data_IF_975576057387
#
_entry.id   IF_975576057387
#
_cell.length_a   1.000
_cell.length_b   1.000
_cell.length_c   1.000
_cell.angle_alpha   90.00
_cell.angle_beta   90.00
_cell.angle_gamma   90.00
#
_symmetry.space_group_name_H-M   'P 1'
#
loop_
_entity.id
_entity.type
_entity.pdbx_description
1 polymer ?
#
# COMPACT_ATOMS: atom_id res chain seq x y z
N UNK A 1 9.95 -9.77 20.86
CA UNK A 1 8.40 -9.40 21.38
C UNK A 1 8.92 -8.69 20.00
N UNK A 2 7.91 -8.91 18.93
CA UNK A 2 7.38 -7.96 17.69
C UNK A 2 6.70 -6.77 18.23
N UNK A 3 7.21 -6.11 18.17
CA UNK A 3 6.08 -4.11 18.62
C UNK A 3 5.18 -4.33 16.99
N UNK A 4 3.82 -4.70 17.42
CA UNK A 4 2.98 -4.08 16.55
C UNK A 4 2.61 -2.93 16.59
N UNK A 5 3.32 -2.19 15.79
CA UNK A 5 2.94 -0.35 15.73
C UNK A 5 1.94 -0.82 14.45
N UNK A 6 0.58 -1.02 14.67
CA UNK A 6 0.28 -1.46 13.67
C UNK A 6 -1.01 0.10 14.50
N UNK A 7 -0.20 1.50 14.26
CA UNK A 7 -1.41 2.40 14.20
C UNK A 7 -2.93 2.08 13.51
N UNK A 8 -4.19 1.87 13.61
CA UNK A 8 -5.13 2.17 12.86
C UNK A 8 -5.27 3.19 11.97
N UNK A 9 -5.98 3.22 11.22
CA UNK A 9 -6.30 4.71 10.48
C UNK A 9 -7.22 5.68 11.00
N UNK A 10 -8.00 4.95 11.93
CA UNK A 10 -8.60 6.00 12.84
C UNK A 10 -7.45 6.90 14.06
N UNK A 11 -6.74 5.98 14.58
CA UNK A 11 -5.27 6.85 15.18
C UNK A 11 -4.48 8.13 14.42
N UNK A 12 -4.38 7.14 12.69
CA UNK A 12 -3.80 8.62 12.26
C UNK A 12 -4.83 9.49 12.19
N UNK A 13 -5.81 9.42 11.82
CA UNK A 13 -7.21 10.43 11.57
C UNK A 13 -6.98 11.60 12.56
N UNK A 14 -7.12 10.69 13.80
CA UNK A 14 -7.18 12.13 14.94
C UNK A 14 -5.69 12.33 14.91
N UNK A 15 -4.97 12.55 15.08
CA UNK A 15 -3.45 12.80 14.72
C UNK A 15 -3.60 13.90 14.06
N UNK A 16 -3.77 13.76 12.65
CA UNK A 16 -3.96 14.62 11.09
C UNK A 16 -5.01 15.99 12.13
N UNK A 17 -6.44 15.61 12.77
CA UNK A 17 -7.10 16.18 13.20
C UNK A 17 -6.34 17.23 14.12
N UNK A 18 -5.70 16.86 15.33
CA UNK A 18 -4.80 17.48 15.99
C UNK A 18 -3.73 18.73 15.46
N UNK A 19 -3.14 17.99 14.37
CA UNK A 19 -1.89 18.79 13.84
C UNK A 19 -3.11 20.20 12.50
N UNK A 20 -3.89 20.13 12.08
CA UNK A 20 -5.29 20.50 11.16
C UNK A 20 -4.74 21.91 12.24
N UNK A 21 -5.61 21.64 13.48
CA UNK A 21 -6.08 22.29 15.10
C UNK A 21 -5.12 23.26 15.41
N UNK A 22 -3.79 22.99 14.89
CA UNK A 22 -2.65 24.47 15.23
C UNK A 22 -2.70 25.20 14.06
N UNK A 23 -3.17 25.62 12.55
CA UNK A 23 -3.05 25.95 11.95
C UNK A 23 -3.47 27.19 11.83
N UNK A 24 -3.27 28.64 11.45
CA UNK A 24 -3.86 29.90 11.68
C UNK A 24 -3.26 29.97 10.64
N UNK A 25 -4.72 31.02 9.83
CA UNK A 25 -6.28 31.07 9.87
C UNK A 25 -6.91 29.51 10.21
N UNK A 26 -7.49 28.99 10.35
CA UNK A 26 -8.54 27.92 10.65
C UNK A 26 -8.59 27.32 9.34
N UNK A 27 -8.68 26.09 8.55
CA UNK A 27 -8.78 25.69 7.00
C UNK A 27 -10.34 25.52 7.23
N UNK A 28 -10.50 25.19 6.10
CA UNK A 28 -12.21 24.61 5.40
C UNK A 28 -12.28 23.11 5.66
N UNK A 29 -13.25 22.74 5.96
CA UNK A 29 -12.59 21.02 5.97
C UNK A 29 -12.62 20.56 4.89
N UNK A 30 -13.44 21.03 3.54
CA UNK A 30 -13.21 20.36 2.52
C UNK A 30 -11.91 20.45 2.10
N UNK A 31 -11.08 21.03 2.30
CA UNK A 31 -9.42 21.52 1.74
C UNK A 31 -8.95 20.55 2.70
N UNK A 32 -9.11 20.24 4.13
CA UNK A 32 -8.39 19.60 5.38
C UNK A 32 -8.33 17.99 4.70
N UNK A 33 -10.18 17.79 4.19
CA UNK A 33 -10.29 16.81 3.79
C UNK A 33 -9.81 16.12 2.54
N UNK A 34 -9.68 17.01 1.45
CA UNK A 34 -8.50 16.74 0.10
C UNK A 34 -6.93 16.09 1.01
N UNK A 35 -6.33 17.04 1.77
CA UNK A 35 -5.13 17.00 2.20
C UNK A 35 -4.79 15.76 2.87
N UNK A 36 -5.39 15.57 3.43
CA UNK A 36 -5.69 14.09 4.30
C UNK A 36 -5.78 12.75 3.26
N UNK A 37 -6.70 12.95 2.27
CA UNK A 37 -6.37 12.36 1.29
C UNK A 37 -5.37 11.94 0.47
N UNK A 38 -4.46 13.02 -0.31
CA UNK A 38 -3.06 13.13 -0.52
C UNK A 38 -2.07 12.61 0.20
N UNK A 39 -2.36 12.86 1.55
CA UNK A 39 -1.67 12.39 2.60
C UNK A 39 -1.18 10.76 2.64
N UNK A 40 -2.26 10.19 1.94
CA UNK A 40 -2.03 8.83 2.37
C UNK A 40 -1.13 8.04 0.97
N UNK A 41 -0.89 6.37 1.69
CA UNK A 41 -0.13 5.77 1.04
C UNK A 41 -1.23 5.64 -0.82
N UNK A 42 -0.32 4.64 -1.46
CA UNK A 42 -1.09 4.48 -2.67
C UNK A 42 -2.39 3.93 -2.79
N UNK A 43 -2.49 3.02 -1.75
CA UNK A 43 -3.58 1.96 -1.68
C UNK A 43 -4.99 3.36 -1.33
N UNK A 44 -4.70 3.48 -0.51
CA UNK A 44 -5.82 4.19 0.33
C UNK A 44 -5.77 5.64 -0.47
N UNK A 45 -4.86 5.95 -1.31
CA UNK A 45 -4.94 7.82 -2.04
C UNK A 45 -6.08 6.78 -2.75
N UNK A 46 -5.83 5.76 -3.56
CA UNK A 46 -6.66 5.20 -4.94
C UNK A 46 -8.03 4.78 -4.21
N UNK A 47 -8.26 3.97 -3.00
CA UNK A 47 -9.67 3.64 -2.47
C UNK A 47 -10.57 5.52 -2.19
N UNK A 48 -9.56 6.20 -1.54
CA UNK A 48 -10.30 7.30 -0.77
C UNK A 48 -10.35 8.46 -2.06
N UNK A 49 -9.99 8.35 -3.04
CA UNK A 49 -10.07 9.50 -4.39
C UNK A 49 -11.35 9.79 -4.47
N UNK A 50 -12.16 8.77 -4.35
CA UNK A 50 -13.78 9.07 -4.94
C UNK A 50 -14.59 10.11 -3.92
N UNK A 51 -13.85 10.09 -2.51
CA UNK A 51 -14.51 10.47 -1.40
C UNK A 51 -14.12 12.15 -1.62
N UNK A 52 -13.48 12.58 -2.36
CA UNK A 52 -12.80 14.23 -2.50
C UNK A 52 -14.16 14.87 -2.73
N UNK A 53 -13.76 16.26 -2.02
CA UNK A 53 -15.23 17.25 -1.72
C UNK A 53 -16.39 16.41 -1.11
N UNK A 54 -16.58 15.07 -0.38
CA UNK A 54 -17.38 15.27 0.03
C UNK A 54 -17.02 15.06 2.25
N UNK A 55 -17.91 15.40 2.96
CA UNK A 55 -17.13 15.46 4.65
C UNK A 55 -16.49 14.36 4.94
N UNK A 56 -15.86 15.27 5.60
CA UNK A 56 -14.28 13.93 6.72
C UNK A 56 -14.89 12.91 6.93
N UNK A 57 -15.88 12.72 7.54
CA UNK A 57 -16.75 11.46 8.15
C UNK A 57 -16.76 10.10 7.17
N UNK A 58 -17.42 10.99 5.83
CA UNK A 58 -17.21 10.01 4.49
C UNK A 58 -15.70 9.30 3.81
N UNK A 59 -14.53 9.86 4.52
CA UNK A 59 -13.36 9.54 3.74
C UNK A 59 -13.48 8.58 5.34
N UNK A 60 -13.37 9.23 6.67
CA UNK A 60 -13.19 8.36 7.56
C UNK A 60 -13.59 6.73 7.57
N UNK A 61 -14.81 6.57 7.05
CA UNK A 61 -15.73 5.32 7.03
C UNK A 61 -15.17 4.98 5.46
N UNK A 62 -14.91 5.34 4.71
CA UNK A 62 -14.40 4.58 3.56
C UNK A 62 -12.63 4.14 4.06
N UNK A 63 -11.90 5.37 5.05
CA UNK A 63 -10.50 4.31 5.27
C UNK A 63 -10.21 3.70 6.19
N UNK A 64 -11.39 3.10 6.74
CA UNK A 64 -11.59 1.93 7.67
C UNK A 64 -12.12 0.79 7.50
N UNK A 65 -12.75 0.93 5.66
CA UNK A 65 -13.34 -0.28 5.02
C UNK A 65 -12.02 -0.82 4.38
N UNK A 66 -11.40 0.28 3.75
CA UNK A 66 -9.90 -0.01 3.33
C UNK A 66 -9.11 -0.83 4.07
N UNK A 67 -9.06 -0.12 5.27
CA UNK A 67 -7.91 -1.15 6.43
C UNK A 67 -8.73 -2.36 6.66
N UNK A 68 -9.49 -2.58 6.88
CA UNK A 68 -10.53 -4.41 7.45
C UNK A 68 -10.20 -4.62 5.42
N UNK A 69 -10.51 -4.43 4.43
CA UNK A 69 -10.36 -4.88 3.46
C UNK A 69 -9.49 -5.59 3.15
N UNK A 70 -7.91 -4.65 3.70
CA UNK A 70 -6.87 -5.13 3.32
C UNK A 70 -6.16 -6.54 4.25
N UNK A 71 -6.86 -5.92 5.45
CA UNK A 71 -6.58 -7.14 6.87
C UNK A 71 -7.71 -8.63 5.93
N UNK A 72 -8.14 -8.59 5.68
CA UNK A 72 -8.94 -9.81 5.00
C UNK A 72 -8.31 -10.39 4.01
N UNK A 73 -7.32 -9.59 3.39
CA UNK A 73 -6.93 -10.17 1.72
C UNK A 73 -7.55 -10.08 0.76
N UNK A 74 -8.53 -8.44 0.98
CA UNK A 74 -9.84 -8.48 -0.30
C UNK A 74 -8.97 -7.44 -1.17
N UNK A 75 -8.38 -6.68 -0.39
CA UNK A 75 -7.45 -5.53 -1.33
C UNK A 75 -6.34 -5.98 -0.94
N UNK A 76 -5.87 -6.24 -2.08
CA UNK A 76 -4.14 -6.83 -2.49
C UNK A 76 -3.54 -5.45 -2.70
N UNK A 77 -2.55 -4.95 -1.89
CA UNK A 77 -1.35 -4.22 -2.28
C UNK A 77 -0.56 -4.30 -3.91
N UNK A 78 -0.24 -3.01 -4.57
CA UNK A 78 0.40 -3.18 -5.53
C UNK A 78 1.72 -3.66 -5.63
N UNK A 79 2.29 -3.53 -3.91
CA UNK A 79 3.56 -3.69 -3.59
C UNK A 79 3.80 -5.43 -3.43
N UNK A 80 2.32 -6.07 -2.70
CA UNK A 80 2.28 -7.30 -2.54
C UNK A 80 2.19 -7.89 -3.99
N UNK A 81 1.16 -7.65 -5.08
CA UNK A 81 1.42 -7.91 -6.21
C UNK A 81 2.87 -8.03 -7.13
N UNK A 82 3.45 -7.05 -6.83
CA UNK A 82 4.79 -6.77 -7.65
C UNK A 82 5.71 -7.97 -7.00
N UNK A 83 6.10 -8.17 -5.54
CA UNK A 83 6.47 -8.75 -5.27
C UNK A 83 5.84 -10.17 -5.21
N UNK A 84 5.00 -10.92 -5.41
CA UNK A 84 4.56 -12.31 -5.39
C UNK A 84 5.04 -12.67 -7.51
N UNK A 85 4.69 -11.35 -8.10
CA UNK A 85 5.15 -11.39 -9.72
C UNK A 85 6.34 -11.33 -9.87
N UNK A 86 7.50 -10.79 -8.86
CA UNK A 86 8.72 -11.12 -8.77
C UNK A 86 9.01 -12.61 -8.18
N UNK A 87 8.78 -13.17 -7.41
CA UNK A 87 8.77 -14.48 -6.60
C UNK A 87 8.37 -15.61 -7.80
N UNK A 88 7.77 -15.19 -8.20
CA UNK A 88 7.37 -16.28 -9.35
C UNK A 88 7.89 -16.36 -10.87
N UNK A 89 8.71 -14.87 -11.08
CA UNK A 89 9.96 -15.24 -12.30
C UNK A 89 10.85 -15.36 -11.29
N UNK A 90 11.60 -15.01 -10.09
CA UNK A 90 12.56 -15.47 -9.64
C UNK A 90 12.88 -16.83 -9.81
N UNK A 91 11.38 -18.01 -9.35
CA UNK A 91 10.94 -19.05 -9.18
C UNK A 91 11.77 -19.97 -10.63
N UNK A 92 11.27 -19.43 -12.22
CA UNK A 92 10.60 -19.67 -13.59
C UNK A 92 12.39 -20.03 -14.15
N UNK A 93 13.44 -18.75 -13.35
CA UNK A 93 14.54 -18.45 -14.04
C UNK A 93 15.62 -20.28 -13.55
N UNK A 94 15.47 -20.44 -12.20
CA UNK A 94 15.97 -21.55 -11.99
C UNK A 94 15.44 -23.31 -12.23
N UNK A 95 14.39 -23.20 -12.58
CA UNK A 95 13.87 -24.68 -13.15
C UNK A 95 14.20 -24.51 -14.77
N UNK A 96 14.37 -23.79 -15.82
CA UNK A 96 14.90 -23.65 -17.30
C UNK A 96 16.38 -23.78 -17.46
N UNK A 97 17.32 -22.67 -16.54
CA UNK A 97 18.57 -23.42 -15.86
C UNK A 97 18.77 -25.05 -15.63
N UNK A 98 18.09 -25.57 -14.75
CA UNK A 98 18.19 -26.79 -14.40
C UNK A 98 17.91 -27.50 -15.81
N UNK A 99 17.23 -27.52 -16.72
CA UNK A 99 16.78 -28.59 -17.70
C UNK A 99 17.71 -28.20 -18.89
N UNK A 100 18.52 -26.90 -19.29
CA UNK A 100 19.31 -27.12 -19.94
C UNK A 100 20.63 -27.54 -19.83
N UNK A 101 21.49 -27.10 -18.44
CA UNK A 101 22.05 -28.02 -17.92
C UNK A 101 22.24 -29.66 -17.79
N UNK A 102 21.06 -29.63 -18.00
CA UNK A 102 20.86 -31.38 -17.68
C UNK A 102 20.46 -31.89 -19.23
N UNK A 103 20.39 -31.26 -19.70
CA UNK A 103 19.87 -31.50 -21.70
C UNK A 103 21.02 -31.56 -22.54
N UNK A 104 21.82 -30.51 -22.38
CA UNK A 104 22.60 -29.80 -23.38
C UNK A 104 24.10 -29.55 -22.62
N UNK A 105 24.22 -29.80 -21.25
CA UNK A 105 25.88 -30.15 -21.21
C UNK A 105 26.61 -28.94 -21.35
N UNK A 106 25.90 -27.72 -21.22
CA UNK A 106 26.41 -26.08 -21.62
C UNK A 106 26.74 -25.82 -20.18
N UNK A 107 28.09 -25.68 -19.68
CA UNK A 107 28.07 -25.10 -18.18
C UNK A 107 28.87 -23.24 -18.72
N UNK A 108 27.59 -22.70 -19.01
CA UNK A 108 28.00 -20.99 -18.76
C UNK A 108 28.89 -19.96 -17.77
N UNK A 109 29.32 -21.04 -16.70
CA UNK A 109 30.38 -20.71 -15.65
C UNK A 109 31.68 -20.43 -16.55
N UNK A 110 31.63 -21.68 -17.34
CA UNK A 110 32.93 -21.49 -18.12
C UNK A 110 33.58 -19.96 -18.95
N UNK A 111 32.87 -19.52 -19.33
CA UNK A 111 33.31 -18.08 -19.94
C UNK A 111 33.41 -17.05 -19.21
N UNK A 112 34.59 -17.10 -18.39
CA UNK A 112 35.19 -15.60 -17.79
C UNK A 112 36.71 -15.35 -18.05
#
# INVERSE_FOLDING_TARGET
>A
MKKKNTKSFSEYAIRWCEQVARVKPPMKESKIAEMFIHAQDEIYYQHLLPTLGKPFIEVLKMGEMVEEGIKIDRIVSFATLKATTQAIQKGSGSVERRLMNSKFGFDLESLK
#
